data_IF_964738565908
#
_entry.id   IF_964738565908
#
_cell.length_a   1.000
_cell.length_b   1.000
_cell.length_c   1.000
_cell.angle_alpha   90.00
_cell.angle_beta   90.00
_cell.angle_gamma   90.00
#
_symmetry.space_group_name_H-M   'P 1'
#
loop_
_entity.id
_entity.type
_entity.pdbx_description
1 polymer ?
#
# COMPACT_ATOMS: atom_id res chain seq x y z
N UNK A 1 -14.72 -13.69 33.83
CA UNK A 1 -13.40 -13.38 32.81
C UNK A 1 -13.37 -14.10 31.95
N UNK A 2 -13.43 -12.90 30.81
CA UNK A 2 -13.21 -13.31 29.29
C UNK A 2 -11.81 -14.34 29.44
N UNK A 3 -11.92 -15.39 28.41
CA UNK A 3 -10.79 -16.18 27.95
C UNK A 3 -10.25 -15.86 26.69
N UNK A 4 -8.97 -14.72 27.16
CA UNK A 4 -8.01 -14.73 25.73
C UNK A 4 -7.66 -16.30 24.88
N UNK A 5 -8.11 -16.06 23.72
CA UNK A 5 -7.97 -17.27 22.84
C UNK A 5 -6.37 -17.03 22.58
N UNK A 6 -4.97 -18.27 23.50
CA UNK A 6 -4.05 -17.52 22.37
C UNK A 6 -3.76 -18.47 21.01
N UNK A 7 -3.14 -18.06 20.49
CA UNK A 7 -2.95 -18.09 18.76
C UNK A 7 -1.13 -18.36 19.27
N UNK A 8 -0.63 -19.40 18.46
CA UNK A 8 0.39 -19.81 18.99
C UNK A 8 1.28 -18.46 17.68
N UNK A 9 1.96 -17.88 18.48
CA UNK A 9 2.59 -16.97 17.78
C UNK A 9 2.82 -15.35 18.55
N UNK A 10 1.84 -15.00 18.66
CA UNK A 10 1.64 -13.37 18.89
C UNK A 10 0.25 -13.04 19.94
N UNK A 11 0.06 -12.71 21.18
CA UNK A 11 -1.22 -12.42 21.89
C UNK A 11 -1.60 -11.16 21.37
N UNK A 12 -2.45 -10.44 20.82
CA UNK A 12 -3.30 -9.73 20.47
C UNK A 12 -3.89 -8.96 21.65
N UNK A 13 -3.89 -7.87 21.94
CA UNK A 13 -4.93 -7.26 22.81
C UNK A 13 -6.03 -7.16 22.71
N UNK A 14 -7.01 -7.48 23.35
CA UNK A 14 -8.36 -7.69 23.35
C UNK A 14 -8.68 -6.25 24.01
N UNK A 15 -10.03 -6.11 24.12
CA UNK A 15 -11.06 -5.15 24.45
C UNK A 15 -11.25 -3.53 24.51
N UNK A 16 -11.15 -3.47 23.23
CA UNK A 16 -11.72 -2.06 22.22
C UNK A 16 -12.84 -2.36 21.85
N UNK A 17 -14.14 -1.09 22.14
CA UNK A 17 -15.43 -0.93 21.87
C UNK A 17 -15.68 -0.29 20.59
N UNK A 18 -16.49 -0.40 20.38
CA UNK A 18 -17.14 -0.10 18.44
C UNK A 18 -17.64 1.50 18.76
N UNK A 19 -16.79 2.10 18.12
CA UNK A 19 -17.55 4.05 17.75
C UNK A 19 -18.30 3.80 17.27
N UNK A 20 -19.04 4.76 17.50
CA UNK A 20 -20.90 4.95 17.43
C UNK A 20 -20.78 6.51 16.01
N UNK A 21 -19.48 7.13 15.67
CA UNK A 21 -19.64 8.14 14.25
C UNK A 21 -18.62 7.97 13.45
N UNK A 22 -18.63 8.04 12.31
CA UNK A 22 -17.71 8.35 11.42
C UNK A 22 -17.68 9.34 10.53
N UNK A 23 -16.69 9.98 9.83
CA UNK A 23 -16.61 11.25 9.78
C UNK A 23 -15.88 11.15 8.08
N UNK A 24 -16.88 11.51 6.73
CA UNK A 24 -16.01 10.82 5.72
C UNK A 24 -14.83 11.64 5.26
N UNK A 25 -14.29 12.62 5.93
CA UNK A 25 -13.61 13.58 6.05
C UNK A 25 -12.35 13.04 6.39
N UNK A 26 -12.57 12.07 7.39
CA UNK A 26 -11.20 11.92 8.10
C UNK A 26 -10.21 10.55 7.87
N UNK A 27 -10.57 10.04 6.92
CA UNK A 27 -9.63 9.11 5.61
C UNK A 27 -8.51 9.65 4.99
N UNK A 28 -9.28 10.93 4.11
CA UNK A 28 -8.16 11.99 3.35
C UNK A 28 -7.62 12.58 4.49
N UNK A 29 -8.16 13.10 5.27
CA UNK A 29 -7.05 13.53 6.40
C UNK A 29 -5.67 12.44 7.22
N UNK A 30 -6.18 11.30 7.43
CA UNK A 30 -5.40 10.52 8.02
C UNK A 30 -4.60 9.46 7.19
N UNK A 31 -5.20 8.69 6.28
CA UNK A 31 -4.58 7.68 5.19
C UNK A 31 -3.44 8.28 4.39
N UNK A 32 -2.55 7.81 4.24
CA UNK A 32 -1.08 8.26 3.82
C UNK A 32 -1.62 7.33 1.76
N UNK A 33 -1.69 8.69 0.74
CA UNK A 33 -1.94 8.07 -0.67
C UNK A 33 -0.26 7.62 -0.81
N UNK A 34 -0.49 6.58 -1.80
CA UNK A 34 0.43 6.12 -2.74
C UNK A 34 1.66 6.77 -3.51
N UNK A 35 1.11 7.77 -3.18
CA UNK A 35 2.39 9.27 -4.44
C UNK A 35 2.78 10.05 -2.91
N UNK A 36 2.96 9.82 -2.05
CA UNK A 36 3.52 10.82 -0.72
C UNK A 36 5.27 9.86 -1.15
N UNK A 37 6.13 10.81 -0.58
CA UNK A 37 7.86 10.73 -0.92
C UNK A 37 7.74 9.89 0.87
N UNK A 38 9.08 9.33 1.00
CA UNK A 38 9.45 8.63 2.11
C UNK A 38 9.53 9.89 3.66
N UNK A 39 9.80 11.07 3.38
CA UNK A 39 9.98 11.78 4.83
C UNK A 39 8.05 12.11 4.70
N UNK A 40 7.28 12.41 3.81
CA UNK A 40 5.88 12.27 4.14
C UNK A 40 5.01 11.36 4.61
N UNK A 41 5.58 9.96 4.23
CA UNK A 41 5.40 8.76 5.00
C UNK A 41 5.43 8.55 6.46
N UNK A 42 7.15 8.79 6.59
CA UNK A 42 7.77 9.10 8.12
C UNK A 42 6.65 10.51 9.34
N UNK A 43 6.44 11.22 8.31
CA UNK A 43 5.30 12.57 9.31
C UNK A 43 4.28 12.25 9.28
N UNK A 44 3.40 11.37 8.46
CA UNK A 44 1.98 11.02 8.71
C UNK A 44 2.27 9.65 9.61
N UNK A 45 3.47 9.09 9.90
CA UNK A 45 3.28 7.49 10.53
C UNK A 45 3.38 8.15 11.79
N UNK A 46 3.97 9.17 12.05
CA UNK A 46 4.75 9.60 13.21
C UNK A 46 3.43 10.16 14.21
N UNK A 47 3.09 11.28 13.25
CA UNK A 47 1.10 11.46 13.59
C UNK A 47 0.35 10.80 14.57
N UNK A 48 0.42 9.41 14.05
CA UNK A 48 -0.05 8.01 14.27
C UNK A 48 0.56 7.17 15.79
N UNK A 49 1.61 8.15 16.19
CA UNK A 49 2.78 7.39 17.21
C UNK A 49 3.60 6.28 16.76
N UNK A 50 4.14 6.11 15.41
CA UNK A 50 4.69 5.06 14.98
C UNK A 50 5.99 5.23 14.22
N UNK A 51 7.25 5.19 14.82
CA UNK A 51 8.53 4.98 13.77
C UNK A 51 8.61 5.11 13.07
N UNK A 52 9.97 5.67 12.20
CA UNK A 52 10.20 5.08 10.98
C UNK A 52 10.28 3.84 10.55
N UNK A 53 11.19 2.81 11.54
CA UNK A 53 11.16 1.33 11.54
C UNK A 53 9.79 0.75 11.40
N UNK A 54 8.25 1.16 12.63
CA UNK A 54 7.56 1.04 12.24
C UNK A 54 6.79 1.23 10.45
N UNK A 55 7.18 2.46 10.35
CA UNK A 55 6.65 2.41 8.73
C UNK A 55 7.33 1.45 7.71
N UNK A 56 8.29 1.28 8.00
CA UNK A 56 9.04 0.30 7.22
C UNK A 56 8.61 -0.91 7.60
N UNK A 57 8.18 -1.80 8.79
CA UNK A 57 8.16 -3.13 8.63
C UNK A 57 6.34 -3.24 8.77
N UNK A 58 5.13 -2.12 8.68
CA UNK A 58 4.26 -2.59 8.34
C UNK A 58 4.21 -2.42 6.40
N UNK A 59 4.80 -1.53 6.25
CA UNK A 59 4.79 -1.76 4.74
C UNK A 59 5.39 -3.05 4.06
N UNK A 60 5.70 -4.05 4.77
CA UNK A 60 5.82 -5.44 4.42
C UNK A 60 4.51 -5.88 4.38
N UNK A 61 3.26 -5.22 4.48
CA UNK A 61 1.94 -6.03 4.12
C UNK A 61 1.80 -6.05 2.56
N UNK A 62 2.57 -5.00 2.10
CA UNK A 62 2.49 -5.42 0.23
C UNK A 62 3.07 -6.35 0.24
N UNK A 63 3.40 -7.61 0.56
CA UNK A 63 4.19 -8.93 0.52
C UNK A 63 3.24 -9.79 0.28
N UNK A 64 1.12 -9.44 0.28
CA UNK A 64 0.40 -10.16 -0.87
C UNK A 64 -0.31 -9.41 -0.73
N UNK A 65 -1.03 -9.55 -1.36
CA UNK A 65 -2.59 -8.79 -1.88
C UNK A 65 -2.33 -7.92 -3.48
N UNK A 66 -3.63 -7.46 -3.49
CA UNK A 66 -3.42 -6.23 -5.30
C UNK A 66 -3.84 -5.16 -4.35
N UNK A 67 -3.69 -4.15 -6.44
CA UNK A 67 -3.75 -2.53 -6.30
C UNK A 67 -4.91 -2.76 -7.65
N UNK A 68 -5.06 -1.91 -7.32
CA UNK A 68 -5.70 -1.60 -9.13
C UNK A 68 -4.58 -0.51 -9.30
N UNK A 69 -4.96 -0.37 -10.64
CA UNK A 69 -4.09 0.09 -11.62
C UNK A 69 -3.88 1.59 -11.13
N UNK A 70 -4.71 2.40 -11.21
CA UNK A 70 -4.75 3.61 -10.90
C UNK A 70 -3.85 4.45 -9.68
N UNK A 71 -3.82 3.98 -8.93
CA UNK A 71 -2.32 4.28 -7.80
C UNK A 71 -1.51 4.46 -8.07
N UNK A 72 -0.79 4.05 -9.21
CA UNK A 72 0.57 3.95 -10.09
C UNK A 72 0.65 4.17 -11.28
N UNK A 73 -0.86 4.37 -11.94
CA UNK A 73 -0.99 4.82 -13.33
C UNK A 73 -0.12 6.09 -14.07
N UNK A 74 0.26 6.72 -12.92
CA UNK A 74 1.35 8.14 -13.18
C UNK A 74 2.62 7.30 -13.61
N UNK A 75 3.13 6.91 -12.70
CA UNK A 75 4.08 5.92 -12.87
C UNK A 75 4.70 5.58 -14.17
N UNK A 76 3.52 4.74 -14.94
CA UNK A 76 3.69 4.29 -15.80
C UNK A 76 3.71 5.62 -17.00
N UNK A 77 2.52 6.32 -16.84
CA UNK A 77 2.26 6.90 -18.45
C UNK A 77 2.60 8.54 -17.85
N UNK A 78 2.59 8.69 -17.25
CA UNK A 78 2.54 10.56 -17.29
C UNK A 78 3.26 10.84 -15.64
N UNK A 79 4.74 10.64 -15.52
CA UNK A 79 5.75 10.22 -14.39
C UNK A 79 5.42 12.19 -14.20
N UNK A 80 6.24 12.75 -15.29
CA UNK A 80 6.66 14.08 -15.08
C UNK A 80 7.14 15.13 -16.41
N UNK A 81 7.46 16.07 -16.73
CA UNK A 81 7.72 16.80 -17.93
C UNK A 81 8.10 16.13 -18.91
N UNK A 82 9.66 15.59 -18.42
CA UNK A 82 10.57 14.75 -18.95
C UNK A 82 10.76 13.53 -19.04
N UNK A 83 9.74 12.80 -18.18
CA UNK A 83 9.63 11.40 -18.32
C UNK A 83 8.14 11.10 -18.52
N UNK A 84 8.07 10.00 -19.45
CA UNK A 84 6.58 9.11 -19.49
C UNK A 84 6.80 8.85 -18.27
N UNK A 85 7.61 7.76 -17.82
CA UNK A 85 7.39 6.54 -17.21
C UNK A 85 8.53 6.90 -16.36
N UNK A 86 8.32 6.66 -14.73
CA UNK A 86 9.42 6.84 -13.62
C UNK A 86 10.12 5.94 -13.98
N UNK A 87 11.88 6.99 -14.49
CA UNK A 87 12.92 6.34 -14.27
C UNK A 87 13.09 5.33 -13.22
N UNK A 88 12.80 5.51 -12.21
CA UNK A 88 13.45 4.26 -10.62
C UNK A 88 12.59 3.40 -11.13
N UNK A 89 12.00 2.62 -11.79
CA UNK A 89 10.67 1.65 -12.23
C UNK A 89 11.92 0.81 -13.16
N UNK A 90 11.85 -0.31 -13.14
CA UNK A 90 12.63 -1.53 -13.99
C UNK A 90 12.21 -1.58 -15.17
N UNK A 91 12.79 -1.06 -16.44
CA UNK A 91 11.68 -0.83 -17.59
C UNK A 91 10.93 -1.86 -18.40
N UNK A 92 11.25 -3.46 -17.84
CA UNK A 92 10.98 -4.68 -18.25
C UNK A 92 9.49 -4.81 -17.62
N UNK A 93 9.71 -4.40 -16.09
CA UNK A 93 8.44 -4.52 -15.69
C UNK A 93 7.95 -3.53 -15.85
N UNK A 94 7.85 -2.45 -15.54
CA UNK A 94 7.02 -1.43 -16.23
C UNK A 94 6.17 -2.04 -17.80
N UNK A 95 6.80 -2.39 -18.54
CA UNK A 95 6.31 -2.58 -19.79
C UNK A 95 5.64 -4.19 -19.57
N UNK A 96 5.60 -4.76 -18.50
CA UNK A 96 5.12 -6.13 -18.02
C UNK A 96 3.51 -5.14 -17.68
N UNK A 97 3.96 -4.57 -16.85
CA UNK A 97 2.26 -3.96 -16.25
C UNK A 97 2.20 -3.06 -17.08
N UNK A 98 2.65 -2.43 -18.32
CA UNK A 98 1.68 -1.88 -19.08
C UNK A 98 0.88 -2.93 -19.45
N UNK A 99 0.82 -4.01 -19.72
CA UNK A 99 -0.30 -5.25 -20.62
C UNK A 99 -1.26 -5.16 -19.79
N UNK A 100 -0.78 -4.98 -18.59
CA UNK A 100 -1.82 -5.15 -17.72
C UNK A 100 -2.77 -4.43 -17.12
N UNK A 101 -2.25 -3.38 -16.81
CA UNK A 101 -2.69 -1.73 -17.01
C UNK A 101 -2.76 -0.97 -17.85
N UNK A 102 -3.46 -1.18 -19.10
CA UNK A 102 -3.42 -0.08 -20.64
C UNK A 102 -4.02 1.24 -19.76
N UNK A 103 -3.16 2.42 -20.25
CA UNK A 103 -3.37 3.34 -20.19
C UNK A 103 -5.74 3.60 -19.93
N UNK A 104 -6.17 3.34 -20.96
CA UNK A 104 -7.66 3.58 -20.49
C UNK A 104 -8.71 2.66 -20.14
N UNK A 105 -7.58 1.79 -18.97
CA UNK A 105 -7.87 1.35 -18.25
C UNK A 105 -9.08 1.62 -16.77
N UNK A 106 -8.51 3.38 -16.86
CA UNK A 106 -8.55 4.03 -15.29
C UNK A 106 -10.06 4.53 -14.74
N UNK A 107 -11.63 3.69 -15.69
CA UNK A 107 -12.71 4.33 -15.23
C UNK A 107 -12.54 3.93 -13.88
N UNK A 108 -12.84 3.49 -12.75
CA UNK A 108 -12.86 3.30 -11.01
C UNK A 108 -13.06 1.73 -10.86
N UNK A 109 -12.96 0.83 -12.01
CA UNK A 109 -12.90 -0.95 -11.79
C UNK A 109 -11.56 -1.68 -12.42
N UNK A 110 -10.67 -0.45 -12.83
CA UNK A 110 -9.52 -1.12 -13.64
C UNK A 110 -8.61 -2.73 -12.75
N UNK A 111 -8.58 -3.12 -14.17
CA UNK A 111 -7.74 -4.57 -13.56
C UNK A 111 -6.70 -4.31 -12.38
N UNK A 112 -6.75 -5.56 -11.84
CA UNK A 112 -5.86 -5.40 -9.83
C UNK A 112 -4.72 -6.02 -10.77
N UNK A 113 -3.21 -5.94 -9.93
CA UNK A 113 -2.11 -6.62 -10.11
C UNK A 113 -1.48 -6.91 -8.85
N UNK A 114 -0.81 -7.89 -8.69
CA UNK A 114 -0.22 -8.36 -7.37
C UNK A 114 0.44 -7.19 -6.74
N UNK A 115 0.82 -6.93 -5.68
CA UNK A 115 1.33 -5.80 -4.82
C UNK A 115 3.04 -6.29 -4.57
N UNK A 116 3.23 -8.27 -4.44
CA UNK A 116 4.33 -8.37 -4.73
C UNK A 116 4.46 -9.54 -5.95
N UNK A 117 5.11 -9.30 -7.01
CA UNK A 117 5.45 -10.20 -8.30
C UNK A 117 6.36 -11.81 -7.91
N UNK A 118 6.75 -11.78 -7.15
CA UNK A 118 7.67 -13.04 -6.18
C UNK A 118 7.05 -14.16 -5.59
N UNK A 119 6.15 -13.73 -4.89
CA UNK A 119 5.57 -14.79 -4.03
C UNK A 119 3.77 -14.09 -3.48
N UNK A 120 2.87 -13.81 -4.54
CA UNK A 120 2.34 -12.72 -4.77
C UNK A 120 0.93 -13.30 -3.23
N UNK A 121 0.85 -14.44 -2.88
CA UNK A 121 0.24 -15.77 -1.90
C UNK A 121 0.98 -15.99 -0.96
N UNK A 122 1.69 -15.37 -0.57
CA UNK A 122 3.08 -15.36 0.55
C UNK A 122 2.95 -14.50 1.85
N UNK A 123 3.13 -14.15 2.85
CA UNK A 123 3.60 -13.29 3.65
C UNK A 123 5.02 -13.67 4.15
N UNK A 124 6.12 -12.83 3.23
CA UNK A 124 7.70 -13.20 3.72
C UNK A 124 8.13 -11.30 3.46
N UNK A 125 9.56 -11.84 3.19
CA UNK A 125 10.29 -10.83 3.00
C UNK A 125 10.71 -10.23 1.59
N UNK A 126 10.32 -11.09 0.48
CA UNK A 126 10.33 -10.42 -1.26
C UNK A 126 9.63 -9.33 -1.88
N UNK A 127 9.11 -8.77 -0.83
CA UNK A 127 8.70 -7.31 -1.06
C UNK A 127 10.01 -6.16 -1.23
N UNK A 128 10.98 -6.97 0.17
CA UNK A 128 11.84 -6.09 -0.52
C UNK A 128 13.01 -6.62 -0.96
#
# INVERSE_FOLDING_TARGET
MPYCYYVKGESTSSGRCDGRVSHKDEPDQNLPPPTLNAQQLEERFARKGLSLDELVTLSRAHSIGRSNCSPFSKRLYDFNETNLQDPSMDPIFARDLKTQCPKNANNGNGPTVPLDVLTPYRLDNKYY
#
